data_IF_035494139897
#
_entry.id   IF_035494139897
#
_cell.length_a   1.000
_cell.length_b   1.000
_cell.length_c   1.000
_cell.angle_alpha   90.00
_cell.angle_beta   90.00
_cell.angle_gamma   90.00
#
_symmetry.space_group_name_H-M   'P 1'
#
loop_
_entity.id
_entity.type
_entity.pdbx_description
1 polymer ?
#
# COMPACT_ATOMS: atom_id res chain seq x y z
N UNK A 1 2.41 11.04 21.97
CA UNK A 1 1.94 10.89 20.35
C UNK A 1 1.35 9.59 20.61
N UNK A 2 0.07 10.11 19.33
CA UNK A 2 -0.80 8.63 19.45
C UNK A 2 -0.18 7.62 18.21
N UNK A 3 0.19 6.33 19.03
CA UNK A 3 0.78 5.70 17.51
C UNK A 3 -0.23 4.59 17.70
N UNK A 4 -1.73 4.64 17.74
CA UNK A 4 -2.80 3.47 17.64
C UNK A 4 -2.29 2.99 15.51
N UNK A 5 -2.11 3.84 15.15
CA UNK A 5 -1.86 3.74 13.65
C UNK A 5 -0.88 1.82 13.30
N UNK A 6 0.28 1.94 14.49
CA UNK A 6 1.16 0.94 13.96
C UNK A 6 0.25 -0.71 14.26
N UNK A 7 -0.30 -0.30 15.02
CA UNK A 7 -1.18 -1.83 15.65
C UNK A 7 -2.12 -2.11 14.44
N UNK A 8 -3.03 -0.72 13.98
CA UNK A 8 -3.96 -1.09 12.85
C UNK A 8 -3.25 -1.23 11.51
N UNK A 9 -2.07 -0.82 11.24
CA UNK A 9 -1.28 -1.03 9.80
C UNK A 9 -1.23 -2.78 9.83
N UNK A 10 -0.14 -3.29 11.28
CA UNK A 10 -0.15 -4.61 11.67
C UNK A 10 -1.17 -5.29 11.51
N UNK A 11 -2.37 -5.37 11.74
CA UNK A 11 -3.39 -5.99 11.76
C UNK A 11 -4.10 -5.70 10.08
N UNK A 12 -3.82 -4.91 9.58
CA UNK A 12 -4.18 -5.04 7.81
C UNK A 12 -3.24 -6.02 7.12
N UNK A 13 -1.80 -5.80 7.80
CA UNK A 13 -0.29 -6.50 7.13
C UNK A 13 -0.60 -7.68 7.23
N UNK A 14 -0.84 -8.26 8.56
CA UNK A 14 -1.65 -9.83 8.96
C UNK A 14 -2.48 -10.41 8.16
N UNK A 15 -3.79 -9.56 7.36
CA UNK A 15 -4.76 -10.30 6.78
C UNK A 15 -4.37 -10.42 5.32
N UNK A 16 -3.29 -9.22 4.70
CA UNK A 16 -3.05 -9.42 3.68
C UNK A 16 -1.25 -10.67 3.43
N UNK A 17 -1.16 -10.83 4.62
CA UNK A 17 -0.53 -12.16 4.17
C UNK A 17 -1.22 -13.05 4.24
N UNK A 18 -2.09 -13.42 5.09
CA UNK A 18 -3.29 -14.34 5.17
C UNK A 18 -3.91 -14.34 3.76
N UNK A 19 -4.35 -13.71 3.10
CA UNK A 19 -5.22 -13.37 2.08
C UNK A 19 -4.14 -13.86 0.80
N UNK A 20 -3.06 -13.20 0.72
CA UNK A 20 -2.02 -14.10 -0.36
C UNK A 20 -1.31 -15.13 -0.03
N UNK A 21 -1.43 -15.83 0.74
CA UNK A 21 -1.04 -17.11 0.93
C UNK A 21 -2.06 -18.63 0.52
N UNK A 22 -3.87 -17.73 0.78
CA UNK A 22 -4.55 -18.69 0.51
C UNK A 22 -4.95 -18.33 -0.95
N UNK A 23 -4.62 -17.44 -1.89
CA UNK A 23 -4.75 -17.12 -3.22
C UNK A 23 -4.37 -17.98 -4.20
N UNK A 24 -5.05 -18.80 -5.33
CA UNK A 24 -4.46 -19.46 -6.29
C UNK A 24 -4.07 -18.89 -7.46
N UNK A 25 -3.62 -19.05 -7.97
CA UNK A 25 -3.09 -18.48 -9.45
C UNK A 25 -4.27 -18.16 -9.88
N UNK A 26 -5.36 -19.09 -10.17
CA UNK A 26 -6.19 -18.30 -11.00
C UNK A 26 -7.03 -17.45 -9.98
N UNK A 27 -7.64 -17.39 -9.24
CA UNK A 27 -7.87 -15.92 -8.12
C UNK A 27 -6.78 -14.54 -8.14
N UNK A 28 -5.34 -14.95 -8.57
CA UNK A 28 -5.11 -13.79 -8.99
C UNK A 28 -4.89 -13.46 -10.07
N UNK A 29 -5.58 -13.75 -10.54
CA UNK A 29 -5.94 -13.65 -11.74
C UNK A 29 -7.53 -13.30 -12.31
N UNK A 30 -8.48 -13.28 -11.33
CA UNK A 30 -9.31 -12.68 -11.48
C UNK A 30 -9.86 -11.34 -11.34
N UNK A 31 -10.49 -10.63 -12.30
CA UNK A 31 -10.90 -9.19 -12.21
C UNK A 31 -11.85 -8.71 -10.93
N UNK A 32 -11.37 -7.81 -10.39
CA UNK A 32 -11.81 -7.31 -9.21
C UNK A 32 -13.21 -5.85 -9.72
N UNK A 33 -12.39 -5.52 -10.89
CA UNK A 33 -13.43 -4.69 -11.71
C UNK A 33 -13.17 -4.10 -13.08
N UNK A 34 -13.37 -3.37 -13.68
CA UNK A 34 -13.00 -3.49 -15.21
C UNK A 34 -11.73 -3.43 -15.62
N UNK A 35 -10.86 -2.73 -14.45
CA UNK A 35 -9.35 -2.40 -14.93
C UNK A 35 -8.36 -3.01 -14.31
N UNK A 36 -8.63 -3.65 -12.91
CA UNK A 36 -7.75 -4.51 -11.83
C UNK A 36 -7.92 -5.62 -11.80
N UNK A 37 -7.32 -6.54 -11.92
CA UNK A 37 -6.99 -8.31 -11.56
C UNK A 37 -6.83 -7.64 -9.73
N UNK A 38 -6.96 -9.12 -9.13
CA UNK A 38 -6.56 -9.24 -8.23
C UNK A 38 -5.24 -8.71 -7.83
N UNK A 39 -4.48 -9.59 -8.34
CA UNK A 39 -2.80 -8.89 -8.72
C UNK A 39 -2.34 -7.59 -8.86
N UNK A 40 -3.41 -6.98 -10.03
CA UNK A 40 -2.95 -5.65 -10.12
C UNK A 40 -3.49 -4.92 -8.75
N UNK A 41 -4.50 -4.97 -8.01
CA UNK A 41 -5.18 -4.06 -6.74
C UNK A 41 -3.89 -4.44 -5.72
N UNK A 42 -2.95 -5.93 -5.55
CA UNK A 42 -2.16 -5.51 -4.80
C UNK A 42 -1.29 -5.25 -5.01
N UNK A 43 -0.86 -4.79 -6.68
CA UNK A 43 0.61 -4.01 -7.03
C UNK A 43 0.08 -2.71 -7.15
N UNK A 44 -1.09 -2.32 -6.67
CA UNK A 44 -1.39 -1.14 -6.37
C UNK A 44 -0.95 -0.61 -5.05
N UNK A 45 -1.40 -1.43 -4.40
CA UNK A 45 -1.25 -1.34 -2.74
C UNK A 45 0.42 -1.15 -2.88
N UNK A 46 1.38 -2.33 -3.59
CA UNK A 46 2.67 -1.99 -3.43
C UNK A 46 3.11 -0.93 -3.95
N UNK A 47 2.86 0.00 -4.56
CA UNK A 47 3.38 1.05 -5.67
C UNK A 47 3.15 2.31 -4.23
N UNK A 48 1.90 2.37 -3.79
CA UNK A 48 1.62 3.58 -2.62
C UNK A 48 2.47 3.28 -1.80
N UNK A 49 2.55 1.96 -1.12
CA UNK A 49 2.95 1.79 0.31
C UNK A 49 4.64 1.89 -0.44
N UNK A 50 5.08 1.81 -1.29
CA UNK A 50 6.27 2.15 -1.82
C UNK A 50 6.90 3.39 -1.97
N UNK A 51 6.06 4.54 -2.72
CA UNK A 51 5.57 5.34 -2.21
C UNK A 51 5.96 6.26 -0.49
N UNK A 52 5.37 5.69 0.46
CA UNK A 52 5.03 5.95 1.28
C UNK A 52 6.31 5.42 1.90
N UNK A 53 6.65 4.37 1.84
CA UNK A 53 8.31 4.14 2.31
C UNK A 53 9.58 4.95 1.76
N UNK A 54 9.69 5.53 0.85
CA UNK A 54 10.45 6.25 0.06
C UNK A 54 10.58 7.79 0.59
N UNK A 55 9.10 8.35 1.09
CA UNK A 55 8.96 9.40 1.57
C UNK A 55 9.38 9.06 3.47
N UNK A 56 9.16 8.03 4.33
CA UNK A 56 9.20 7.80 5.42
C UNK A 56 11.04 7.48 5.03
N UNK A 57 11.87 7.46 4.59
CA UNK A 57 13.30 7.02 4.72
C UNK A 57 13.59 8.68 4.65
N UNK A 58 13.44 9.53 3.33
CA UNK A 58 13.63 10.99 3.26
C UNK A 58 13.30 11.59 4.82
N UNK A 59 11.94 11.27 5.58
CA UNK A 59 12.30 12.05 7.12
C UNK A 59 13.05 11.09 7.98
N UNK A 60 13.09 10.36 7.98
CA UNK A 60 14.26 9.03 8.75
C UNK A 60 15.43 10.39 8.94
N UNK A 61 15.91 10.18 7.51
CA UNK A 61 17.49 10.82 7.06
C UNK A 61 17.30 12.85 7.54
N UNK A 62 15.79 13.46 7.81
CA UNK A 62 15.85 14.87 8.07
C UNK A 62 15.62 15.65 7.04
N UNK A 63 15.88 14.82 5.70
CA UNK A 63 15.59 15.48 4.26
C UNK A 63 14.16 15.98 3.98
N UNK A 64 13.97 17.29 3.90
CA UNK A 64 13.08 18.27 3.78
C UNK A 64 12.53 17.46 2.56
N UNK A 65 11.03 17.68 2.44
CA UNK A 65 10.07 17.65 1.55
C UNK A 65 10.07 18.78 0.30
N UNK A 66 10.15 18.23 -0.83
CA UNK A 66 10.05 19.24 -1.70
C UNK A 66 8.71 19.42 -2.46
N UNK A 67 8.04 20.83 -2.59
CA UNK A 67 6.52 21.33 -3.42
C UNK A 67 6.40 20.37 -4.21
N UNK A 68 7.17 19.57 -5.45
CA UNK A 68 6.42 18.73 -6.31
C UNK A 68 6.49 17.05 -5.46
N UNK A 69 7.07 16.87 -4.75
CA UNK A 69 6.58 15.54 -4.05
C UNK A 69 5.36 15.63 -2.82
N UNK A 70 4.38 16.73 -2.70
CA UNK A 70 3.54 16.76 -1.99
C UNK A 70 2.46 16.30 -2.96
N UNK A 71 1.54 15.58 -1.63
CA UNK A 71 0.31 14.84 -2.58
C UNK A 71 -0.25 15.36 -3.67
N UNK A 72 -0.27 14.86 -5.00
CA UNK A 72 -1.11 15.67 -5.69
C UNK A 72 -2.65 15.48 -5.53
N UNK A 73 -3.86 16.57 -5.74
CA UNK A 73 -4.89 16.84 -5.46
C UNK A 73 -5.80 15.42 -6.26
N UNK A 74 -5.27 15.22 -7.59
CA UNK A 74 -5.34 14.31 -8.38
C UNK A 74 -4.87 13.28 -8.69
N UNK A 75 -4.98 11.69 -7.95
CA UNK A 75 -4.19 10.61 -8.41
C UNK A 75 -4.64 9.83 -9.19
N UNK A 76 -5.08 9.91 -10.11
CA UNK A 76 -5.69 8.95 -11.30
C UNK A 76 -4.70 9.11 -12.43
N UNK A 77 -4.29 9.84 -12.67
CA UNK A 77 -3.41 9.73 -14.00
C UNK A 77 -1.63 9.23 -13.19
N UNK A 78 -1.90 9.06 -12.44
CA UNK A 78 -0.68 8.20 -11.36
C UNK A 78 -0.83 6.48 -11.40
N UNK A 79 -2.07 6.29 -10.96
CA UNK A 79 -2.82 4.92 -11.42
C UNK A 79 -2.92 4.74 -12.41
N UNK A 80 -3.35 5.10 -13.67
CA UNK A 80 -3.17 4.98 -14.65
C UNK A 80 -1.71 4.61 -15.65
N UNK A 81 -0.92 5.68 -14.98
CA UNK A 81 0.35 5.65 -15.76
C UNK A 81 1.33 4.30 -14.89
N UNK A 82 0.83 4.05 -13.80
CA UNK A 82 1.70 3.22 -13.60
C UNK A 82 1.03 1.42 -13.76
N UNK A 83 -0.18 1.60 -14.36
CA UNK A 83 -0.97 0.63 -14.30
C UNK A 83 -0.12 -0.66 -15.68
N UNK A 84 0.41 -0.38 -16.46
CA UNK A 84 1.08 -1.13 -17.61
C UNK A 84 2.59 -1.63 -17.13
N UNK A 85 2.84 -0.77 -15.99
CA UNK A 85 4.04 -1.92 -15.55
C UNK A 85 3.91 -2.68 -14.69
N UNK A 86 2.65 -2.65 -13.80
CA UNK A 86 2.00 -3.49 -12.51
C UNK A 86 1.77 -4.64 -12.94
N UNK A 87 0.55 -4.76 -14.47
CA UNK A 87 0.24 -6.05 -15.28
C UNK A 87 1.01 -6.59 -15.88
N UNK A 88 2.08 -5.67 -16.00
CA UNK A 88 3.70 -6.75 -16.48
C UNK A 88 4.27 -7.90 -15.65
N UNK A 89 4.36 -7.50 -14.30
CA UNK A 89 4.28 -8.15 -13.02
C UNK A 89 4.38 -9.52 -13.22
N UNK A 90 4.30 -11.08 -13.37
CA UNK A 90 3.95 -12.45 -12.90
C UNK A 90 3.12 -11.90 -11.53
N UNK A 91 1.62 -12.16 -11.50
CA UNK A 91 0.97 -12.39 -10.31
C UNK A 91 1.23 -12.46 -9.26
N UNK A 92 1.98 -13.91 -8.97
CA UNK A 92 2.41 -14.23 -7.79
C UNK A 92 3.91 -13.82 -7.28
N UNK A 93 3.89 -13.13 -8.33
CA UNK A 93 5.80 -12.11 -7.56
C UNK A 93 5.12 -10.57 -7.02
N UNK A 94 3.94 -10.48 -7.96
CA UNK A 94 3.13 -8.92 -7.45
C UNK A 94 2.88 -9.15 -6.15
N UNK A 95 2.17 -9.96 -5.80
CA UNK A 95 1.36 -10.63 -4.65
C UNK A 95 2.58 -10.33 -3.73
N UNK A 96 3.55 -11.48 -3.73
CA UNK A 96 4.45 -11.53 -2.87
C UNK A 96 5.42 -10.29 -2.69
N UNK A 97 5.72 -9.10 -3.36
CA UNK A 97 5.73 -7.94 -3.73
C UNK A 97 5.10 -6.82 -2.62
N UNK A 98 3.60 -6.99 -2.52
CA UNK A 98 2.74 -6.39 -2.27
C UNK A 98 3.12 -6.46 -0.83
N UNK A 99 3.55 -7.62 -0.04
CA UNK A 99 3.43 -8.03 1.20
C UNK A 99 4.83 -7.29 2.00
N UNK A 100 5.89 -7.88 0.72
CA UNK A 100 7.15 -7.47 1.43
C UNK A 100 7.40 -5.75 1.45
N UNK A 101 7.28 -5.03 0.66
CA UNK A 101 6.60 -3.23 0.95
C UNK A 101 6.10 -3.04 1.94
N UNK A 102 5.01 -3.57 2.18
CA UNK A 102 3.91 -3.29 3.66
C UNK A 102 4.76 -3.69 4.57
N UNK A 103 5.46 -4.78 4.56
CA UNK A 103 6.61 -5.16 5.75
C UNK A 103 7.45 -4.02 6.43
N UNK A 104 7.99 -3.17 4.75
CA UNK A 104 8.94 -2.58 5.07
C UNK A 104 8.78 -1.42 5.64
N UNK A 105 7.79 -0.83 4.94
CA UNK A 105 7.12 0.70 5.66
C UNK A 105 6.43 0.35 6.87
N UNK A 106 5.89 -0.39 7.58
CA UNK A 106 5.06 -0.46 8.38
C UNK A 106 6.61 -0.31 9.83
N UNK A 107 7.48 -1.43 9.38
CA UNK A 107 8.63 -1.64 10.38
C UNK A 107 9.27 -0.07 10.31
N UNK A 108 9.35 0.64 9.16
CA UNK A 108 10.22 2.06 8.94
C UNK A 108 9.11 2.97 10.20
N UNK A 109 8.05 3.42 9.93
CA UNK A 109 7.26 3.92 10.22
C UNK A 109 7.01 3.96 11.73
N UNK A 110 7.19 2.82 12.41
CA UNK A 110 6.66 2.32 13.85
C UNK A 110 7.97 2.29 14.67
N UNK A 111 9.40 2.54 13.39
CA UNK A 111 10.68 2.72 13.76
C UNK A 111 11.38 4.28 14.57
N UNK A 112 10.03 5.18 13.59
CA UNK A 112 10.60 6.75 14.00
C UNK A 112 10.13 7.23 14.90
N UNK A 113 11.31 8.36 15.45
CA UNK A 113 10.87 9.24 16.98
C UNK A 113 9.46 10.02 16.36
N UNK A 114 9.35 9.92 17.90
CA UNK A 114 7.74 10.92 17.80
C UNK A 114 7.73 12.40 17.31
N UNK A 115 9.09 12.68 17.32
CA UNK A 115 9.31 14.19 16.39
C UNK A 115 9.06 14.11 15.26
N UNK A 116 9.81 13.08 14.53
CA UNK A 116 9.59 13.10 13.37
C UNK A 116 8.06 12.78 12.42
N UNK A 117 7.86 11.82 13.61
CA UNK A 117 5.90 11.79 13.09
C UNK A 117 5.50 13.18 13.46
N UNK A 118 5.94 14.02 14.48
CA UNK A 118 4.77 15.25 14.78
C UNK A 118 4.86 16.06 13.77
N UNK A 119 6.49 15.92 13.09
CA UNK A 119 6.61 17.00 11.92
C UNK A 119 5.84 16.83 10.84
N UNK A 120 4.80 15.69 10.52
CA UNK A 120 4.22 15.53 9.17
C UNK A 120 2.64 16.24 9.97
N UNK A 121 2.41 17.13 8.57
CA UNK A 121 1.07 17.72 8.70
C UNK A 121 0.26 17.57 7.29
N UNK A 122 -0.82 18.48 7.29
CA UNK A 122 -1.86 17.45 5.92
C UNK A 122 -1.12 17.81 4.47
N UNK A 123 -0.45 18.74 4.81
CA UNK A 123 0.47 18.81 3.10
C UNK A 123 1.72 17.91 3.20
N UNK A 124 2.08 16.82 4.17
CA UNK A 124 3.09 16.17 3.71
C UNK A 124 2.44 14.47 3.32
N UNK A 125 3.43 14.47 1.93
CA UNK A 125 3.26 13.32 1.34
C UNK A 125 3.21 11.75 2.16
N UNK A 126 4.15 11.78 3.28
CA UNK A 126 3.81 10.99 3.95
C UNK A 126 2.56 10.89 4.94
N UNK A 127 1.68 9.76 4.95
CA UNK A 127 0.84 9.08 5.53
C UNK A 127 1.45 7.95 5.94
N UNK A 128 1.27 7.83 7.60
CA UNK A 128 1.52 6.74 8.35
C UNK A 128 0.85 5.82 8.67
N UNK A 129 -0.69 6.05 8.49
CA UNK A 129 -1.69 5.48 8.39
C UNK A 129 -1.82 4.32 7.26
N UNK A 130 -1.32 3.74 7.10
CA UNK A 130 -1.26 2.64 5.58
C UNK A 130 -2.80 1.70 5.64
N UNK A 131 -3.28 1.35 7.05
CA UNK A 131 -4.53 0.78 7.38
C UNK A 131 -5.68 1.28 6.68
N UNK A 132 -6.08 2.29 6.48
CA UNK A 132 -6.80 2.84 5.44
C UNK A 132 -7.17 2.10 4.55
N UNK A 133 -5.64 2.36 3.43
CA UNK A 133 -5.88 2.13 1.94
C UNK A 133 -5.86 0.83 1.88
N UNK A 134 -4.97 -0.09 2.48
CA UNK A 134 -5.27 -1.34 2.47
C UNK A 134 -6.05 -2.18 2.50
N UNK A 135 -7.40 -1.84 3.97
CA UNK A 135 -8.33 -2.18 4.16
C UNK A 135 -9.36 -2.16 3.26
N UNK A 136 -9.52 -1.12 2.51
CA UNK A 136 -9.98 -0.45 1.63
C UNK A 136 -10.15 -1.79 0.31
N UNK A 137 -8.65 -1.67 -0.08
CA UNK A 137 -8.28 -2.62 -1.63
C UNK A 137 -8.37 -4.05 -0.93
N UNK A 138 -8.65 -4.53 0.11
CA UNK A 138 -8.24 -6.15 1.07
C UNK A 138 -9.94 -6.59 0.75
N UNK A 139 -10.48 -5.66 0.99
CA UNK A 139 -12.47 -5.59 1.31
C UNK A 139 -13.13 -6.02 -0.83
N UNK A 140 -12.15 -4.89 -1.46
CA UNK A 140 -12.73 -4.93 -2.43
C UNK A 140 -12.25 -6.44 -3.40
N UNK A 141 -10.94 -7.02 -2.78
CA UNK A 141 -10.92 -8.31 -3.45
C UNK A 141 -11.52 -9.55 -2.75
N UNK A 142 -11.64 -9.09 -1.64
CA UNK A 142 -12.42 -10.35 -0.98
C UNK A 142 -13.72 -10.24 -1.53
N UNK A 143 -14.37 -9.52 -1.43
CA UNK A 143 -15.56 -8.91 -2.12
C UNK A 143 -15.64 -9.93 -4.06
N UNK A 144 -14.81 -9.83 -4.45
CA UNK A 144 -14.78 -10.09 -5.73
C UNK A 144 -14.19 -11.93 -6.18
N UNK A 145 -13.60 -12.30 -4.97
CA UNK A 145 -12.95 -13.88 -4.92
C UNK A 145 -14.32 -14.77 -4.02
N UNK A 146 -15.19 -13.82 -3.52
CA UNK A 146 -16.03 -14.96 -2.89
C UNK A 146 -16.93 -16.08 -3.93
N UNK A 147 -17.53 -17.20 -3.65
CA UNK A 147 -17.96 -17.47 -3.80
C UNK A 147 -19.74 -17.20 -4.07
N UNK A 148 -19.81 -17.13 -5.41
CA UNK A 148 -21.11 -16.75 -6.09
C UNK A 148 -22.18 -17.68 -5.75
N UNK A 149 -23.40 -17.41 -4.12
CA UNK A 149 -24.33 -18.65 -3.94
C UNK A 149 -24.99 -18.73 -5.11
#
# INVERSE_FOLDING_TARGET
>A
MDRSFVAANGRELARMRALVSRLSDRQLGAMVNEYWTVAGVLGHIAFWDGCALYFAGKLQRREPFTASENEPGDVDWINDSSRPLIDAIAPRALAELAVSIAEDIDELVASLPDELLASLDETSPLNPVRADHRGEHLDEIEAAIRPRT
#
